data_IF_086880464966
#
_entry.id   IF_086880464966
#
_cell.length_a   1.000
_cell.length_b   1.000
_cell.length_c   1.000
_cell.angle_alpha   90.00
_cell.angle_beta   90.00
_cell.angle_gamma   90.00
#
_symmetry.space_group_name_H-M   'P 1'
#
loop_
_entity.id
_entity.type
_entity.pdbx_description
1 polymer ?
#
# COMPACT_ATOMS: atom_id res chain seq x y z
N UNK A 1 -14.51 3.71 -18.86
CA UNK A 1 -13.69 4.66 -17.33
C UNK A 1 -15.16 4.97 -16.97
N UNK A 2 -16.31 5.64 -17.32
CA UNK A 2 -17.49 6.43 -16.70
C UNK A 2 -18.56 5.51 -16.11
N UNK A 3 -18.48 4.33 -15.77
CA UNK A 3 -18.88 3.15 -14.85
C UNK A 3 -18.95 3.46 -13.53
N UNK A 4 -17.19 3.87 -13.28
CA UNK A 4 -16.96 4.78 -11.69
C UNK A 4 -17.37 6.01 -11.68
N UNK A 5 -18.55 5.69 -11.11
CA UNK A 5 -19.56 7.23 -10.53
C UNK A 5 -20.03 7.35 -9.48
N UNK A 6 -19.47 6.51 -8.39
CA UNK A 6 -19.88 6.78 -7.35
C UNK A 6 -18.46 7.15 -6.47
N UNK A 7 -17.15 7.56 -6.74
CA UNK A 7 -16.06 8.13 -5.66
C UNK A 7 -16.20 8.60 -4.74
N UNK A 8 -16.91 9.55 -4.32
CA UNK A 8 -17.28 9.86 -3.11
C UNK A 8 -17.53 9.42 -2.15
N UNK A 9 -18.71 8.40 -2.16
CA UNK A 9 -19.15 7.02 -1.66
C UNK A 9 -17.59 6.56 -1.29
N UNK A 10 -17.76 6.04 -2.07
CA UNK A 10 -16.30 4.75 -1.84
C UNK A 10 -15.48 5.47 -0.88
N UNK A 11 -14.70 6.68 -1.11
CA UNK A 11 -13.41 7.36 -0.73
C UNK A 11 -14.24 7.66 0.87
N UNK A 12 -15.24 8.22 0.79
CA UNK A 12 -15.88 8.52 1.96
C UNK A 12 -16.43 7.53 3.29
N UNK A 13 -16.66 6.42 2.41
CA UNK A 13 -17.06 5.05 3.79
C UNK A 13 -15.72 4.31 3.41
N UNK A 14 -14.70 3.95 2.91
CA UNK A 14 -13.72 3.52 2.96
C UNK A 14 -12.71 4.33 3.70
N UNK A 15 -12.76 5.63 4.14
CA UNK A 15 -12.04 6.33 5.38
C UNK A 15 -12.99 6.04 6.72
N UNK A 16 -13.97 7.01 6.59
CA UNK A 16 -14.88 7.44 7.62
C UNK A 16 -14.95 5.84 8.41
N UNK A 17 -14.98 4.46 7.87
CA UNK A 17 -15.59 3.54 8.54
C UNK A 17 -14.09 2.71 9.66
N UNK A 18 -13.04 2.88 8.43
CA UNK A 18 -11.87 2.49 9.36
C UNK A 18 -11.12 3.40 10.45
N UNK A 19 -10.92 4.79 10.07
CA UNK A 19 -11.84 5.42 11.47
C UNK A 19 -11.95 5.39 12.73
N UNK A 20 -13.24 5.56 11.87
CA UNK A 20 -13.60 4.73 13.55
C UNK A 20 -13.55 3.44 14.43
N UNK A 21 -13.46 2.69 13.76
CA UNK A 21 -12.81 1.16 14.15
C UNK A 21 -11.49 1.30 14.68
N UNK A 22 -10.21 2.41 14.24
CA UNK A 22 -9.04 2.08 14.24
C UNK A 22 -8.59 2.99 15.46
N UNK A 23 -9.29 4.55 15.19
CA UNK A 23 -9.12 5.37 16.69
C UNK A 23 -9.61 4.14 18.11
N UNK A 24 -10.68 3.73 17.87
CA UNK A 24 -11.31 3.17 19.37
C UNK A 24 -9.96 1.83 19.59
N UNK A 25 -9.67 1.33 18.37
CA UNK A 25 -8.61 0.38 18.55
C UNK A 25 -7.15 0.82 19.41
N UNK A 26 -7.13 1.87 18.72
CA UNK A 26 -6.48 3.27 19.11
C UNK A 26 -6.06 3.59 20.56
N UNK A 27 -7.54 3.73 21.04
CA UNK A 27 -7.70 4.16 22.75
C UNK A 27 -8.05 2.79 23.18
N UNK A 28 -8.07 1.77 22.77
CA UNK A 28 -7.50 0.77 23.75
C UNK A 28 -6.58 0.00 23.70
N UNK A 29 -5.94 0.28 22.94
CA UNK A 29 -3.99 -0.05 22.31
C UNK A 29 -3.53 1.07 24.53
N UNK A 30 -3.63 1.75 24.58
CA UNK A 30 -3.23 2.72 25.64
C UNK A 30 -4.30 2.22 27.08
N UNK A 31 -5.32 1.68 27.24
CA UNK A 31 -5.89 1.19 28.42
C UNK A 31 -5.30 0.28 28.83
N UNK A 32 -5.00 0.34 30.16
CA UNK A 32 -4.71 -0.64 31.36
C UNK A 32 -5.36 -2.22 31.41
N UNK A 33 -6.26 -2.19 30.88
CA UNK A 33 -7.38 -3.14 30.55
C UNK A 33 -7.80 -3.22 29.13
N UNK A 34 -6.62 -3.85 28.12
CA UNK A 34 -7.76 -3.60 26.72
C UNK A 34 -8.80 -4.89 27.00
N UNK A 35 -9.63 -4.63 25.97
CA UNK A 35 -10.84 -5.55 25.58
C UNK A 35 -9.97 -7.07 24.92
N UNK A 36 -10.62 -7.80 25.78
CA UNK A 36 -10.47 -9.16 24.95
C UNK A 36 -9.65 -9.17 23.05
N UNK A 37 -8.96 -10.22 23.13
CA UNK A 37 -8.50 -10.52 21.61
C UNK A 37 -8.70 -10.59 20.76
N UNK A 38 -10.63 -11.18 20.62
CA UNK A 38 -11.80 -11.20 19.91
C UNK A 38 -11.32 -9.78 19.39
N UNK A 39 -12.22 -8.70 20.72
CA UNK A 39 -12.92 -7.40 19.83
C UNK A 39 -11.44 -6.57 19.40
N UNK A 40 -10.36 -6.72 20.09
CA UNK A 40 -8.92 -6.07 19.20
C UNK A 40 -9.04 -6.32 17.94
N UNK A 41 -8.50 -7.99 17.35
CA UNK A 41 -8.69 -8.44 16.11
C UNK A 41 -9.85 -8.17 15.60
N UNK A 42 -10.95 -8.24 16.03
CA UNK A 42 -12.17 -7.68 15.52
C UNK A 42 -12.07 -6.14 14.42
N UNK A 43 -11.51 -5.41 15.48
CA UNK A 43 -11.99 -3.59 14.83
C UNK A 43 -10.63 -3.55 14.19
N UNK A 44 -9.49 -4.28 14.15
CA UNK A 44 -8.65 -4.20 13.13
C UNK A 44 -8.68 -4.56 12.14
N UNK A 45 -9.31 -5.98 11.91
CA UNK A 45 -9.86 -6.58 10.55
C UNK A 45 -10.59 -5.56 10.11
N UNK A 46 -12.12 -5.78 10.83
CA UNK A 46 -13.09 -4.85 10.03
C UNK A 46 -12.76 -3.43 9.06
N UNK A 47 -11.44 -2.58 9.92
CA UNK A 47 -11.24 -1.85 9.82
C UNK A 47 -10.29 -1.77 8.00
N UNK A 48 -9.67 -3.07 7.88
CA UNK A 48 -9.07 -2.99 6.92
C UNK A 48 -9.96 -3.59 5.91
N UNK A 49 -10.63 -4.08 6.18
CA UNK A 49 -11.56 -5.00 5.17
C UNK A 49 -12.44 -4.12 4.92
N UNK A 50 -13.16 -2.85 5.27
CA UNK A 50 -14.04 -2.05 5.07
C UNK A 50 -13.56 -1.18 3.57
N UNK A 51 -12.65 -0.96 2.92
CA UNK A 51 -13.16 -0.42 2.08
C UNK A 51 -12.90 -1.43 0.49
N UNK A 52 -12.55 -2.76 0.76
CA UNK A 52 -13.10 -4.24 -0.27
C UNK A 52 -14.16 -4.46 0.08
N UNK A 53 -15.22 -4.59 1.30
CA UNK A 53 -16.73 -4.57 1.41
C UNK A 53 -17.42 -3.35 0.84
N UNK A 54 -17.07 -2.06 0.59
CA UNK A 54 -17.49 -1.27 -0.19
C UNK A 54 -17.11 -1.00 -1.74
N UNK A 55 -16.13 -1.34 -2.09
CA UNK A 55 -15.82 -2.13 -3.29
C UNK A 55 -16.70 -3.14 -4.03
N UNK A 56 -16.94 -4.41 -3.05
CA UNK A 56 -17.59 -5.39 -3.73
C UNK A 56 -18.82 -4.62 -3.48
N UNK A 57 -19.69 -3.89 -2.43
CA UNK A 57 -21.33 -3.41 -2.46
C UNK A 57 -21.21 -2.63 -3.89
N UNK A 58 -20.19 -1.76 -4.67
CA UNK A 58 -20.66 -1.39 -5.77
C UNK A 58 -20.40 -2.12 -7.04
N UNK A 59 -19.52 -2.90 -6.77
CA UNK A 59 -19.49 -4.02 -8.18
C UNK A 59 -20.83 -5.23 -8.11
N UNK A 60 -21.38 -5.50 -6.86
CA UNK A 60 -22.54 -5.91 -7.04
C UNK A 60 -23.84 -5.14 -7.41
N UNK A 61 -23.79 -4.20 -7.32
CA UNK A 61 -24.98 -3.06 -7.82
C UNK A 61 -24.81 -2.54 -9.32
N UNK A 62 -23.56 -3.13 -9.80
CA UNK A 62 -23.52 -2.89 -11.08
C UNK A 62 -23.15 -3.62 -12.25
N UNK A 63 -23.48 -4.52 -12.99
CA UNK A 63 -23.15 -5.49 -13.86
C UNK A 63 -22.20 -5.14 -14.60
N UNK A 64 -21.60 -4.35 -15.18
CA UNK A 64 -20.89 -3.69 -16.65
C UNK A 64 -19.50 -3.56 -15.25
N UNK A 65 -19.79 -3.08 -14.46
CA UNK A 65 -18.27 -2.63 -13.37
C UNK A 65 -18.22 -4.15 -12.91
N UNK A 66 -18.92 -5.44 -12.83
CA UNK A 66 -18.46 -6.26 -12.60
C UNK A 66 -17.79 -7.29 -13.62
N UNK A 67 -18.85 -6.99 -14.56
CA UNK A 67 -18.15 -7.87 -16.01
C UNK A 67 -16.65 -7.19 -16.31
N UNK A 68 -16.14 -5.78 -16.08
CA UNK A 68 -14.66 -4.86 -16.31
C UNK A 68 -14.04 -6.08 -14.66
N UNK A 69 -14.38 -5.94 -13.59
CA UNK A 69 -13.73 -6.24 -12.92
C UNK A 69 -12.76 -7.77 -13.21
N UNK A 70 -14.24 -8.91 -13.58
CA UNK A 70 -13.79 -10.25 -13.84
C UNK A 70 -12.48 -10.43 -15.00
N UNK A 71 -12.27 -9.16 -15.94
CA UNK A 71 -11.93 -8.98 -16.95
C UNK A 71 -9.74 -8.84 -16.37
N UNK A 72 -10.00 -8.40 -15.32
CA UNK A 72 -9.06 -7.90 -14.48
C UNK A 72 -7.85 -9.23 -13.83
N UNK A 73 -8.64 -9.95 -13.42
CA UNK A 73 -7.83 -11.38 -12.99
C UNK A 73 -7.17 -12.28 -14.26
N UNK A 74 -7.36 -12.03 -15.16
CA UNK A 74 -6.97 -12.54 -16.73
C UNK A 74 -6.26 -12.08 -17.18
N UNK A 75 -4.67 -12.20 -16.94
CA UNK A 75 -3.78 -11.93 -17.94
C UNK A 75 -2.87 -13.14 -19.16
N UNK A 76 -3.61 -12.50 -19.76
CA UNK A 76 -2.80 -13.55 -21.22
C UNK A 76 -1.31 -13.59 -20.81
N UNK A 77 -0.74 -14.68 -20.36
CA UNK A 77 0.97 -14.25 -20.34
C UNK A 77 1.23 -13.73 -19.25
N UNK A 78 0.66 -13.37 -18.10
CA UNK A 78 1.42 -13.17 -17.23
C UNK A 78 3.02 -12.91 -17.09
N UNK A 79 3.59 -14.33 -17.21
CA UNK A 79 4.95 -14.76 -17.15
C UNK A 79 5.81 -13.66 -18.23
N UNK A 80 5.88 -13.55 -19.28
CA UNK A 80 5.58 -13.22 -20.31
C UNK A 80 5.50 -11.36 -20.32
N UNK A 81 5.12 -10.77 -19.68
CA UNK A 81 4.83 -9.57 -19.23
C UNK A 81 6.17 -8.96 -18.31
N UNK A 82 7.26 -8.32 -18.76
CA UNK A 82 7.95 -7.33 -18.32
C UNK A 82 8.00 -6.81 -16.93
N UNK A 83 6.63 -6.01 -16.82
CA UNK A 83 6.00 -5.45 -15.42
C UNK A 83 5.73 -6.82 -14.70
N UNK A 84 5.47 -8.04 -14.66
CA UNK A 84 5.29 -8.80 -13.33
C UNK A 84 6.72 -9.15 -13.11
N UNK A 85 7.79 -8.98 -13.94
CA UNK A 85 9.26 -9.20 -13.17
C UNK A 85 9.55 -7.82 -12.81
N UNK A 86 9.34 -6.92 -13.07
CA UNK A 86 9.58 -5.81 -12.41
C UNK A 86 8.63 -5.84 -10.81
N UNK A 87 7.98 -6.30 -10.91
CA UNK A 87 6.81 -5.92 -9.54
C UNK A 87 7.28 -7.07 -8.39
N UNK A 88 8.12 -8.20 -8.77
CA UNK A 88 8.90 -9.19 -8.48
C UNK A 88 10.05 -8.78 -7.69
N UNK A 89 10.69 -8.40 -8.75
CA UNK A 89 12.38 -7.95 -8.72
C UNK A 89 12.72 -6.89 -7.79
N UNK A 90 11.93 -5.44 -8.39
CA UNK A 90 12.58 -4.22 -8.17
C UNK A 90 12.00 -4.01 -6.49
N UNK A 91 10.94 -4.51 -5.76
CA UNK A 91 11.18 -4.11 -4.38
C UNK A 91 12.15 -4.62 -3.48
N UNK A 92 12.85 -5.78 -3.44
CA UNK A 92 13.71 -6.53 -2.83
C UNK A 92 14.87 -5.98 -3.60
N UNK A 93 15.17 -5.96 -4.46
CA UNK A 93 16.56 -5.01 -5.34
C UNK A 93 16.59 -4.25 -4.49
N UNK A 94 16.03 -3.47 -4.59
CA UNK A 94 15.71 -1.54 -3.95
C UNK A 94 16.19 -1.75 -2.08
N UNK A 95 15.48 -2.64 -1.61
CA UNK A 95 15.94 -2.74 -0.51
C UNK A 95 17.55 -3.07 -0.45
N UNK A 96 18.23 -4.09 -0.77
CA UNK A 96 19.39 -4.28 -0.92
C UNK A 96 20.44 -2.98 -1.42
N UNK A 97 20.05 -2.78 -2.51
CA UNK A 97 20.86 -1.66 -2.82
C UNK A 97 20.76 -0.59 -1.57
N UNK A 98 19.73 -0.06 -1.39
CA UNK A 98 19.74 0.75 -0.38
C UNK A 98 20.43 0.53 0.55
N UNK A 99 20.67 -0.63 1.43
CA UNK A 99 21.48 -1.58 2.16
C UNK A 99 22.80 -1.08 2.16
N UNK A 100 23.20 -1.62 0.93
CA UNK A 100 24.59 -1.63 0.46
C UNK A 100 25.03 -0.38 0.23
N UNK A 101 24.22 0.83 0.30
CA UNK A 101 24.71 2.19 -0.17
C UNK A 101 25.05 3.17 1.05
N UNK A 102 24.16 2.37 2.38
CA UNK A 102 24.27 2.20 3.89
C UNK A 102 25.40 2.32 4.10
N UNK A 103 25.98 1.02 4.12
CA UNK A 103 27.41 1.03 4.11
C UNK A 103 28.20 1.96 4.77
N UNK A 104 28.70 2.78 3.21
CA UNK A 104 29.17 3.91 3.15
C UNK A 104 28.85 4.99 4.33
N UNK A 105 27.83 5.04 4.51
CA UNK A 105 27.12 5.68 5.93
C UNK A 105 27.61 5.32 7.49
N UNK A 106 28.33 4.22 7.02
CA UNK A 106 29.18 3.44 8.81
C UNK A 106 27.99 2.73 8.98
N UNK A 107 26.76 2.32 8.53
CA UNK A 107 25.76 0.84 8.97
C UNK A 107 26.33 -0.21 8.58
N UNK A 108 26.21 -0.97 9.72
CA UNK A 108 26.41 -2.57 9.81
C UNK A 108 25.89 -3.17 8.97
N UNK A 109 26.71 -4.36 8.74
CA UNK A 109 26.34 -5.47 7.76
C UNK A 109 24.79 -6.73 8.53
N UNK A 110 24.71 -6.33 9.46
CA UNK A 110 23.73 -7.26 10.42
C UNK A 110 22.46 -6.48 10.21
N UNK A 111 22.59 -5.26 9.02
CA UNK A 111 21.02 -4.95 8.53
C UNK A 111 20.82 -6.20 7.59
N UNK A 112 21.43 -6.62 6.93
CA UNK A 112 21.34 -8.23 6.04
C UNK A 112 20.38 -9.21 6.76
N UNK A 113 20.71 -9.23 8.00
CA UNK A 113 19.89 -10.67 8.66
C UNK A 113 18.31 -10.82 8.47
N UNK A 114 18.35 -12.13 8.30
CA UNK A 114 16.48 -12.25 8.34
C UNK A 114 15.90 -11.80 9.42
N UNK A 115 14.97 -11.19 10.00
CA UNK A 115 14.76 -10.26 11.21
C UNK A 115 13.62 -11.28 12.02
N UNK A 116 13.29 -12.83 11.14
CA UNK A 116 12.10 -13.09 11.43
C UNK A 116 11.32 -13.36 12.15
N UNK A 117 10.64 -11.84 12.89
CA UNK A 117 9.62 -11.29 12.95
C UNK A 117 9.63 -9.91 12.32
N UNK A 118 8.36 -9.51 11.96
CA UNK A 118 7.95 -8.10 11.76
C UNK A 118 8.25 -7.14 12.85
N UNK A 119 8.35 -5.93 12.45
CA UNK A 119 8.97 -4.96 13.39
C UNK A 119 7.72 -4.31 14.22
N UNK A 120 6.00 -4.80 13.74
CA UNK A 120 4.78 -4.54 14.39
C UNK A 120 4.33 -5.87 15.35
N UNK A 121 3.13 -5.52 15.99
CA UNK A 121 2.35 -6.47 16.45
C UNK A 121 1.08 -6.07 16.22
N UNK A 122 0.10 -7.06 15.53
CA UNK A 122 -1.15 -6.84 15.31
C UNK A 122 -2.18 -8.34 15.70
N UNK A 123 -1.68 -8.93 17.38
CA UNK A 123 -2.59 -9.59 18.28
C UNK A 123 -4.01 -8.97 17.50
N UNK A 124 -4.89 -10.36 17.97
CA UNK A 124 -4.64 -11.48 17.77
C UNK A 124 -3.93 -12.41 16.97
N UNK A 125 -3.57 -11.80 15.98
CA UNK A 125 -2.99 -12.54 14.63
C UNK A 125 -1.81 -12.20 14.48
N UNK A 126 -1.15 -13.49 13.58
CA UNK A 126 0.33 -13.88 13.40
C UNK A 126 0.60 -12.24 12.24
N UNK A 127 1.93 -11.34 12.93
CA UNK A 127 2.26 -10.18 12.03
C UNK A 127 2.35 -10.91 10.58
N UNK A 128 2.93 -11.81 10.32
CA UNK A 128 3.23 -12.30 9.24
C UNK A 128 2.12 -12.11 8.26
N UNK A 129 1.43 -12.99 8.53
CA UNK A 129 -0.21 -13.24 8.07
C UNK A 129 -0.71 -11.75 7.87
N UNK A 130 -0.68 -11.28 8.46
CA UNK A 130 -1.37 -9.87 8.32
C UNK A 130 -0.79 -8.62 7.86
N UNK A 131 0.30 -8.66 7.31
CA UNK A 131 1.75 -8.14 6.14
C UNK A 131 0.92 -8.68 4.94
N UNK A 132 0.88 -10.10 4.75
CA UNK A 132 0.79 -10.76 3.57
C UNK A 132 -0.92 -10.73 2.93
N UNK A 133 -1.75 -11.01 3.87
CA UNK A 133 -3.20 -10.23 3.27
C UNK A 133 -3.44 -8.89 3.34
N UNK A 134 -2.86 -7.71 4.37
CA UNK A 134 -3.09 -6.70 4.10
C UNK A 134 -3.30 -6.14 2.38
N UNK A 135 -2.00 -6.55 1.72
CA UNK A 135 -1.94 -5.90 0.66
C UNK A 135 -3.38 -6.65 -0.57
N UNK A 136 -3.77 -7.81 -0.40
CA UNK A 136 -4.35 -8.46 -1.24
C UNK A 136 -5.72 -7.51 -0.61
N UNK A 137 -6.44 -7.50 0.50
CA UNK A 137 -7.65 -6.68 0.63
C UNK A 137 -7.77 -5.49 0.19
N UNK A 138 -6.50 -4.39 0.58
CA UNK A 138 -6.27 -3.22 -0.11
C UNK A 138 -6.72 -3.20 -1.73
N UNK A 139 -5.68 -3.62 -2.19
CA UNK A 139 -5.72 -3.66 -3.68
C UNK A 139 -7.15 -4.11 -4.41
N UNK A 140 -7.56 -5.05 -3.59
CA UNK A 140 -8.76 -5.16 -3.86
C UNK A 140 -10.43 -4.25 -3.87
N UNK A 141 -9.66 -2.96 -3.18
CA UNK A 141 -10.36 -1.96 -2.99
C UNK A 141 -10.06 -0.95 -4.14
N UNK A 142 -8.23 -0.97 -3.99
CA UNK A 142 -7.60 0.64 -4.51
C UNK A 142 -7.23 0.22 -6.06
N UNK A 143 -7.35 -0.63 -6.17
CA UNK A 143 -7.15 -0.95 -7.89
C UNK A 143 -8.25 -1.98 -8.74
N UNK A 144 -8.96 -2.19 -7.90
CA UNK A 144 -10.48 -2.57 -8.44
C UNK A 144 -11.62 -1.43 -8.59
N UNK A 145 -11.63 -0.69 -7.74
CA UNK A 145 -12.64 0.69 -7.59
C UNK A 145 -11.82 2.08 -7.72
N UNK A 146 -11.16 2.16 -6.63
CA UNK A 146 -10.58 3.40 -6.33
C UNK A 146 -9.31 3.81 -7.63
N UNK A 147 -8.80 3.73 -8.05
CA UNK A 147 -7.80 4.25 -8.76
C UNK A 147 -8.59 4.45 -9.81
N UNK A 148 -8.88 3.57 -10.38
CA UNK A 148 -9.95 4.39 -11.91
C UNK A 148 -11.20 4.83 -11.67
N UNK A 149 -11.89 5.01 -10.48
CA UNK A 149 -12.94 6.41 -9.97
C UNK A 149 -11.71 7.65 -10.30
N UNK A 150 -11.25 7.52 -9.66
CA UNK A 150 -9.81 8.70 -9.68
C UNK A 150 -9.89 9.18 -11.02
N UNK A 151 -9.38 8.18 -11.89
CA UNK A 151 -8.67 8.38 -13.46
C UNK A 151 -9.92 8.45 -14.16
N UNK A 152 -11.42 7.99 -13.89
CA UNK A 152 -12.37 8.26 -14.77
C UNK A 152 -11.60 9.92 -14.89
N UNK A 153 -11.83 10.87 -13.53
CA UNK A 153 -12.08 12.37 -14.10
C UNK A 153 -11.17 13.00 -14.02
N UNK A 154 -9.78 12.62 -13.93
CA UNK A 154 -8.00 13.07 -13.82
C UNK A 154 -7.45 12.68 -14.41
N UNK A 155 -6.11 13.27 -14.85
CA UNK A 155 -4.85 12.39 -15.61
C UNK A 155 -4.87 11.48 -14.49
N UNK A 156 -3.79 10.64 -14.83
CA UNK A 156 -3.31 9.92 -14.27
C UNK A 156 -2.47 10.17 -12.66
N UNK A 157 -1.37 11.07 -13.44
CA UNK A 157 -0.70 11.79 -12.10
C UNK A 157 -1.52 12.18 -11.30
N UNK A 158 -2.80 13.79 -11.72
CA UNK A 158 -3.79 13.74 -10.62
C UNK A 158 -4.63 12.89 -9.69
N UNK A 159 -4.78 11.65 -10.50
CA UNK A 159 -5.35 10.56 -9.50
C UNK A 159 -4.65 10.10 -9.05
N UNK A 160 -3.09 9.95 -8.70
CA UNK A 160 -2.18 9.14 -7.80
C UNK A 160 -1.72 10.41 -6.84
N UNK A 161 -1.50 11.82 -7.26
CA UNK A 161 -1.19 12.62 -6.17
C UNK A 161 -2.75 12.32 -5.40
N UNK A 162 -3.78 12.69 -5.48
CA UNK A 162 -5.50 12.71 -4.84
C UNK A 162 -5.01 11.16 -3.97
N UNK A 163 -4.89 10.12 -4.53
CA UNK A 163 -4.94 8.50 -3.42
C UNK A 163 -3.75 8.70 -3.01
N UNK A 164 -2.44 9.08 -3.17
CA UNK A 164 -1.56 9.37 -1.92
C UNK A 164 -1.75 10.08 -0.66
N UNK A 165 -2.41 11.36 -1.21
CA UNK A 165 -2.84 12.41 -0.03
C UNK A 165 -4.00 11.27 0.94
N UNK A 166 -4.86 10.85 0.54
CA UNK A 166 -6.40 10.11 0.77
C UNK A 166 -5.32 8.97 1.20
N UNK A 167 -4.59 7.98 0.81
CA UNK A 167 -3.88 6.85 1.51
C UNK A 167 -3.17 6.80 2.36
N UNK A 168 -2.27 8.26 2.75
CA UNK A 168 -1.62 8.34 4.04
C UNK A 168 -2.57 8.97 4.98
N UNK A 169 -3.67 9.78 4.23
CA UNK A 169 -4.57 9.93 5.90
C UNK A 169 -5.62 8.57 6.44
N UNK A 170 -5.79 7.53 5.39
CA UNK A 170 -6.33 6.84 5.52
C UNK A 170 -5.57 5.47 6.92
N UNK A 171 -4.54 6.10 6.77
CA UNK A 171 -3.10 5.34 7.68
C UNK A 171 -2.95 5.66 9.05
N UNK A 172 -3.62 7.63 9.17
CA UNK A 172 -3.60 7.90 10.57
C UNK A 172 -3.85 7.53 11.84
N UNK A 173 -4.94 7.26 11.80
CA UNK A 173 -5.51 6.35 13.25
C UNK A 173 -4.47 5.40 13.92
N UNK A 174 -3.89 4.46 13.19
CA UNK A 174 -2.63 3.32 12.93
C UNK A 174 -1.58 3.65 13.84
N UNK A 175 -1.08 5.36 13.24
CA UNK A 175 -0.13 6.07 14.36
C UNK A 175 -0.42 6.46 15.83
N UNK A 176 -1.32 6.04 16.03
CA UNK A 176 -1.64 6.00 17.74
C UNK A 176 -2.53 4.71 18.83
N UNK A 177 -1.71 3.59 17.98
CA UNK A 177 -2.01 2.07 18.10
C UNK A 177 -0.83 1.72 18.47
N UNK A 178 -0.76 1.23 19.60
CA UNK A 178 0.40 1.14 20.54
C UNK A 178 0.67 0.03 19.41
N UNK A 179 2.85 -0.09 19.47
CA UNK A 179 3.04 -1.50 19.12
C UNK A 179 2.78 -1.88 17.30
N UNK A 180 1.87 -0.94 16.86
CA UNK A 180 1.98 -0.92 15.63
C UNK A 180 2.48 -0.67 14.78
N UNK A 181 3.02 -0.51 13.19
CA UNK A 181 4.04 -0.30 12.51
C UNK A 181 3.93 0.79 12.15
N UNK A 182 2.99 1.81 12.02
CA UNK A 182 2.97 3.14 12.05
C UNK A 182 3.49 3.72 13.34
N UNK A 183 3.19 3.64 14.14
CA UNK A 183 3.95 3.95 15.61
C UNK A 183 5.29 3.65 15.97
N UNK A 184 5.78 2.52 15.82
CA UNK A 184 6.83 2.19 16.08
C UNK A 184 7.62 3.07 14.89
N UNK A 185 7.30 3.57 13.89
CA UNK A 185 8.26 4.79 12.83
C UNK A 185 8.29 5.65 13.48
N UNK A 186 6.50 5.98 14.09
CA UNK A 186 7.06 7.51 14.73
C UNK A 186 8.01 7.19 16.07
N UNK A 187 8.44 6.59 16.35
CA UNK A 187 9.10 6.27 17.71
C UNK A 187 10.64 6.23 17.70
N UNK A 188 10.10 5.95 16.07
CA UNK A 188 12.13 6.27 15.63
C UNK A 188 12.66 7.32 15.23
N UNK A 189 11.34 8.14 14.95
CA UNK A 189 11.55 9.72 15.13
C UNK A 189 10.97 10.54 13.62
N UNK A 190 10.88 11.82 13.88
CA UNK A 190 10.07 13.10 12.82
C UNK A 190 10.19 12.23 11.44
N UNK A 191 11.81 12.34 10.91
CA UNK A 191 11.84 12.25 9.84
C UNK A 191 11.65 10.85 8.86
N UNK A 192 11.32 9.50 9.89
CA UNK A 192 11.16 8.13 9.38
C UNK A 192 9.62 8.52 9.09
N UNK A 193 8.99 9.14 9.75
CA UNK A 193 7.41 9.56 10.14
C UNK A 193 7.22 10.45 8.58
N UNK A 194 8.21 11.18 8.15
CA UNK A 194 7.95 12.39 7.10
C UNK A 194 8.46 10.97 6.01
N UNK A 195 9.43 10.22 6.41
CA UNK A 195 9.55 9.04 5.27
C UNK A 195 8.44 8.60 5.07
N UNK A 196 7.93 7.92 5.62
CA UNK A 196 6.36 7.31 5.48
C UNK A 196 5.64 7.68 4.36
N UNK A 197 5.28 9.15 4.58
CA UNK A 197 4.31 9.41 3.59
C UNK A 197 4.98 10.09 1.71
N UNK A 198 6.29 10.39 2.04
CA UNK A 198 7.40 10.75 1.02
C UNK A 198 7.39 9.13 0.77
N UNK A 199 7.48 7.76 1.13
CA UNK A 199 7.73 6.96 0.50
C UNK A 199 6.08 6.36 -0.39
N UNK A 200 4.68 6.78 0.41
CA UNK A 200 3.72 6.53 0.06
C UNK A 200 3.42 7.30 -1.87
N UNK A 201 3.96 8.26 -1.64
CA UNK A 201 4.16 8.96 -3.01
C UNK A 201 4.60 8.30 -3.96
N UNK A 202 6.08 7.71 -3.70
CA UNK A 202 7.08 7.46 -4.85
C UNK A 202 6.14 5.61 -5.38
N UNK A 203 5.74 4.85 -4.16
CA UNK A 203 5.03 3.86 -4.24
C UNK A 203 3.65 3.83 -4.86
N UNK A 204 2.86 4.62 -4.64
CA UNK A 204 1.50 4.87 -5.58
C UNK A 204 2.11 4.89 -6.96
N UNK A 205 2.82 5.90 -7.51
CA UNK A 205 3.37 5.93 -8.48
C UNK A 205 3.28 5.07 -9.23
N UNK A 206 4.20 4.07 -8.92
CA UNK A 206 5.05 2.87 -9.50
C UNK A 206 3.80 1.83 -9.68
N UNK A 207 3.13 1.89 -8.51
CA UNK A 207 2.41 0.58 -8.49
C UNK A 207 0.94 1.05 -9.18
N UNK A 208 0.51 2.38 -9.89
CA UNK A 208 -0.40 2.73 -11.18
C UNK A 208 0.19 2.46 -11.97
N UNK A 209 1.68 2.60 -12.45
CA UNK A 209 2.18 2.83 -13.26
C UNK A 209 1.88 1.26 -13.92
N UNK A 210 2.54 0.20 -13.05
CA UNK A 210 2.67 -1.08 -13.00
C UNK A 210 1.84 -1.77 -13.44
N UNK A 211 0.16 -1.81 -12.33
CA UNK A 211 -1.11 -1.64 -12.76
C UNK A 211 -1.50 -1.25 -14.11
N UNK A 212 -1.19 -0.40 -14.93
CA UNK A 212 -1.87 0.46 -16.12
C UNK A 212 -1.25 -0.33 -17.02
N UNK A 213 0.44 -0.55 -17.19
CA UNK A 213 1.34 -0.87 -18.33
C UNK A 213 1.15 -2.53 -18.19
N UNK A 214 0.49 -3.09 -17.39
CA UNK A 214 -0.09 -4.90 -17.47
C UNK A 214 -1.46 -4.76 -18.10
N UNK A 215 -1.84 -3.69 -18.26
CA UNK A 215 -3.62 -4.25 -18.55
C UNK A 215 -4.23 -3.90 -17.80
N UNK A 216 -4.61 -2.90 -16.61
CA UNK A 216 -4.77 -2.69 -15.57
C UNK A 216 -5.20 -4.39 -15.00
N UNK A 217 -4.03 -5.02 -14.29
CA UNK A 217 -4.01 -6.67 -13.76
C UNK A 217 -3.90 -6.56 -12.56
N UNK A 218 -5.10 -6.73 -11.65
CA UNK A 218 -4.51 -6.51 -10.33
C UNK A 218 -4.07 -7.22 -9.64
N UNK A 219 -3.73 -8.37 -10.28
CA UNK A 219 -2.50 -9.53 -9.39
C UNK A 219 -0.96 -8.69 -9.60
N UNK A 220 -0.72 -7.97 -10.45
CA UNK A 220 0.31 -6.71 -10.41
C UNK A 220 0.38 -6.16 -9.76
N UNK A 221 -0.93 -5.52 -9.22
CA UNK A 221 -0.72 -4.82 -7.80
C UNK A 221 -1.01 -5.39 -6.64
N UNK A 222 -1.85 -5.94 -6.73
CA UNK A 222 -1.18 -7.37 -5.27
C UNK A 222 0.15 -7.66 -4.92
N UNK A 223 0.73 -8.49 -6.14
CA UNK A 223 2.03 -8.67 -5.99
C UNK A 223 2.91 -7.35 -5.84
N UNK A 224 3.21 -6.41 -6.28
CA UNK A 224 4.05 -5.50 -5.95
C UNK A 224 3.90 -4.73 -4.68
N UNK A 225 2.58 -4.68 -4.04
CA UNK A 225 2.27 -4.54 -2.58
C UNK A 225 2.68 -5.51 -1.73
N UNK A 226 2.27 -6.82 -1.78
CA UNK A 226 2.67 -7.61 -1.13
C UNK A 226 4.48 -7.80 -1.09
N UNK A 227 4.55 -7.83 -1.92
CA UNK A 227 6.38 -8.14 -2.44
C UNK A 227 7.15 -6.92 -1.51
N UNK A 228 6.86 -5.28 -1.66
CA UNK A 228 7.05 -4.68 -1.19
C UNK A 228 7.23 -4.00 0.31
N UNK A 229 5.93 -5.04 0.93
CA UNK A 229 5.51 -5.40 2.19
C UNK A 229 7.07 -6.41 3.10
N UNK A 230 6.80 -7.52 2.54
CA UNK A 230 8.07 -8.42 2.83
C UNK A 230 8.67 -8.08 2.90
N UNK A 231 9.76 -7.68 1.40
CA UNK A 231 10.80 -7.08 1.66
C UNK A 231 11.26 -5.75 2.71
N UNK A 232 10.27 -5.50 2.99
CA UNK A 232 10.69 -3.85 3.97
C UNK A 232 10.97 -4.90 5.35
N UNK A 233 9.66 -5.64 5.99
CA UNK A 233 10.53 -6.41 7.28
C UNK A 233 11.05 -7.86 6.85
N UNK A 234 11.73 -8.23 5.92
CA UNK A 234 12.18 -9.35 6.10
C UNK A 234 13.42 -9.42 6.34
N UNK A 235 14.12 -7.68 6.06
CA UNK A 235 15.97 -8.29 6.89
C UNK A 235 15.75 -6.94 7.97
N UNK A 236 16.46 -6.66 8.69
CA UNK A 236 16.78 -5.96 10.14
C UNK A 236 17.35 -4.94 9.40
N UNK A 237 16.50 -4.28 8.82
CA UNK A 237 17.09 -3.16 7.58
C UNK A 237 17.22 -1.56 8.59
N UNK A 238 18.23 -1.30 8.54
CA UNK A 238 18.41 0.23 9.43
C UNK A 238 17.37 1.17 8.81
N UNK A 239 16.87 1.98 9.55
CA UNK A 239 15.87 3.30 8.87
C UNK A 239 16.12 3.90 8.02
N UNK A 240 17.69 4.34 7.99
CA UNK A 240 18.26 5.14 7.18
C UNK A 240 18.43 4.58 5.81
N UNK A 241 18.12 2.97 5.71
CA UNK A 241 18.59 2.68 4.23
C UNK A 241 16.76 2.63 3.98
N UNK A 242 16.04 2.87 5.03
CA UNK A 242 14.67 2.77 4.13
C UNK A 242 14.43 4.31 3.53
N UNK A 243 14.91 5.09 4.12
CA UNK A 243 15.43 7.00 2.94
C UNK A 243 16.07 6.45 2.28
N UNK A 244 17.14 6.11 1.98
CA UNK A 244 17.87 5.39 0.89
C UNK A 244 16.86 4.73 -0.02
N UNK A 245 16.03 4.16 -0.03
CA UNK A 245 15.31 3.26 -0.40
C UNK A 245 13.92 4.24 -1.45
N UNK A 246 13.82 5.14 -0.32
CA UNK A 246 12.50 6.07 -0.68
C UNK A 246 13.15 6.88 -2.06
N UNK A 247 14.27 7.66 -1.57
CA UNK A 247 15.52 8.26 -2.69
C UNK A 247 15.44 7.67 -4.22
N UNK A 248 15.63 6.22 -3.85
CA UNK A 248 15.59 5.02 -5.24
C UNK A 248 14.29 5.40 -6.11
N UNK A 249 13.25 5.12 -5.36
CA UNK A 249 11.74 5.30 -5.59
C UNK A 249 11.33 6.44 -6.38
N UNK A 250 12.11 7.19 -6.04
CA UNK A 250 11.34 8.91 -6.36
C UNK A 250 12.38 9.02 -7.53
N UNK A 251 13.54 8.57 -7.84
CA UNK A 251 14.61 8.52 -8.71
C UNK A 251 13.74 7.59 -9.85
N UNK A 252 12.95 6.67 -9.64
CA UNK A 252 12.53 5.67 -10.97
C UNK A 252 11.15 6.16 -11.08
N UNK A 253 10.29 7.10 -10.02
CA UNK A 253 9.61 8.29 -10.21
C UNK A 253 9.64 8.92 -11.57
N UNK A 254 10.49 9.83 -11.20
CA UNK A 254 10.99 10.73 -12.10
C UNK A 254 11.13 10.23 -13.82
N UNK A 255 11.73 9.22 -13.68
CA UNK A 255 12.00 8.11 -14.92
C UNK A 255 10.93 8.11 -15.69
N UNK A 256 10.56 7.22 -14.90
CA UNK A 256 8.99 6.66 -15.32
C UNK A 256 7.83 8.15 -16.06
N UNK A 257 7.67 9.10 -14.94
CA UNK A 257 7.09 10.79 -15.56
C UNK A 257 7.29 11.31 -16.68
N UNK A 258 8.72 10.94 -16.96
CA UNK A 258 9.19 11.51 -18.25
C UNK A 258 9.18 10.52 -19.59
N UNK A 259 9.38 9.42 -19.12
CA UNK A 259 9.32 7.90 -19.91
C UNK A 259 7.74 8.18 -20.71
N UNK A 260 7.22 7.93 -19.69
CA UNK A 260 5.28 7.18 -19.97
C UNK A 260 4.44 9.00 -19.62
N UNK A 261 5.22 9.90 -20.16
CA UNK A 261 4.69 11.43 -20.10
C UNK A 261 3.08 11.28 -20.63
N UNK A 262 2.67 10.76 -21.85
CA UNK A 262 1.16 10.21 -22.11
C UNK A 262 0.16 9.32 -21.08
N UNK A 263 0.63 8.11 -20.93
CA UNK A 263 0.24 7.66 -19.76
C UNK A 263 -0.32 8.55 -18.48
N UNK A 264 0.88 9.19 -18.06
CA UNK A 264 0.07 10.08 -16.40
C UNK A 264 -0.31 11.29 -16.89
N UNK A 265 -0.25 12.09 -17.96
CA UNK A 265 -0.87 13.73 -18.06
C UNK A 265 -1.74 13.55 -19.17
N UNK A 266 -1.87 12.89 -20.05
CA UNK A 266 -3.41 12.57 -21.10
C UNK A 266 -4.51 12.51 -20.41
N UNK A 267 -5.92 12.72 -20.33
CA UNK A 267 -6.92 12.23 -20.22
C UNK A 267 -6.89 11.44 -20.81
N UNK A 268 -8.07 10.18 -20.38
CA UNK A 268 -8.23 8.84 -21.31
C UNK A 268 -10.16 9.51 -21.40
#
# INVERSE_FOLDING_TARGET
MKKYNHPILFFTLSLVIPWVLWFVLAYWSHQPKAPNAFWTGFFELAGLLAPMGVATYLFARNKELLSDLKGRFVGKNLLANRYFWITLLFPPLSIVVAQLISLDLGHSLDQFNISGQPSFSSAPFNAWVVLCLAPVFEELAWHTYGTDALRSRWSLFTSSLIFTVYWGLWHLPLFFVKDYYQSNVQAEGWIYTANFFVSLFAFVFIINWLYYKSGRNVLVAILFHLVANVSNELFATHPDSKLIQTGLFARLVGYILVKERRLFFSKE
#
